data_IF_853984632845
#
_entry.id   IF_853984632845
#
_cell.length_a   1.000
_cell.length_b   1.000
_cell.length_c   1.000
_cell.angle_alpha   90.00
_cell.angle_beta   90.00
_cell.angle_gamma   90.00
#
_symmetry.space_group_name_H-M   'P 1'
#
loop_
_entity.id
_entity.type
_entity.pdbx_description
1 polymer ?
#
# COMPACT_ATOMS: atom_id res chain seq x y z
N UNK A 1 -30.19 54.87 -4.70
CA UNK A 1 -31.09 53.33 -4.15
C UNK A 1 -29.65 52.17 -4.70
N UNK A 2 -29.25 51.90 -3.59
CA UNK A 2 -27.65 51.06 -3.32
C UNK A 2 -28.30 49.69 -4.24
N UNK A 3 -27.11 48.99 -4.85
CA UNK A 3 -27.40 47.53 -5.34
C UNK A 3 -26.05 47.50 -5.25
N UNK A 4 -24.88 46.84 -3.94
CA UNK A 4 -23.81 46.04 -4.13
C UNK A 4 -23.68 44.56 -4.65
N UNK A 5 -23.24 44.87 -6.06
CA UNK A 5 -23.01 43.25 -6.70
C UNK A 5 -21.93 42.67 -5.65
N UNK A 6 -21.67 42.35 -4.76
CA UNK A 6 -20.99 41.39 -4.54
C UNK A 6 -21.16 40.16 -5.00
N UNK A 7 -19.80 39.91 -6.20
CA UNK A 7 -19.27 38.74 -6.19
C UNK A 7 -18.04 37.96 -6.45
N UNK A 8 -17.79 37.12 -5.09
CA UNK A 8 -17.04 36.42 -4.73
C UNK A 8 -16.06 35.79 -5.38
N UNK A 9 -14.28 36.14 -5.82
CA UNK A 9 -13.71 35.68 -6.99
C UNK A 9 -13.00 34.77 -5.96
N UNK A 10 -13.30 33.36 -6.14
CA UNK A 10 -12.88 32.35 -5.96
C UNK A 10 -11.79 32.18 -6.75
N UNK A 11 -10.39 32.63 -5.63
CA UNK A 11 -9.45 32.33 -6.36
C UNK A 11 -9.01 30.87 -6.48
N UNK A 12 -9.24 30.20 -6.95
CA UNK A 12 -8.46 29.17 -7.58
C UNK A 12 -7.45 29.17 -8.15
N UNK A 13 -6.20 29.14 -6.97
CA UNK A 13 -4.89 28.81 -6.96
C UNK A 13 -4.44 27.68 -7.04
N UNK A 14 -3.96 26.57 -8.21
CA UNK A 14 -3.15 26.02 -8.45
C UNK A 14 -1.85 26.03 -7.56
N UNK A 15 -1.70 24.72 -6.36
CA UNK A 15 -0.16 24.33 -6.36
C UNK A 15 -0.24 22.71 -7.01
N UNK A 16 0.45 23.16 -8.13
CA UNK A 16 1.14 21.94 -8.81
C UNK A 16 2.56 21.50 -7.99
N UNK A 17 2.86 20.40 -7.76
CA UNK A 17 3.78 19.83 -7.64
C UNK A 17 4.75 20.06 -8.06
N UNK A 18 5.81 20.71 -7.31
CA UNK A 18 7.31 20.79 -7.41
C UNK A 18 8.10 21.98 -6.76
N UNK A 19 8.51 21.32 -5.58
CA UNK A 19 9.63 21.97 -5.31
C UNK A 19 9.58 23.09 -3.89
N UNK A 20 8.91 23.46 -3.81
CA UNK A 20 8.85 24.59 -2.75
C UNK A 20 8.65 23.97 -1.51
N UNK A 21 9.70 23.69 -0.53
CA UNK A 21 9.75 23.29 0.82
C UNK A 21 8.35 24.31 1.85
N UNK A 22 7.31 23.44 1.66
CA UNK A 22 6.49 24.29 2.41
C UNK A 22 6.76 24.57 4.04
N UNK A 23 6.95 25.61 4.24
CA UNK A 23 8.37 26.55 5.50
C UNK A 23 7.21 26.25 6.94
N UNK A 24 6.78 25.73 7.41
CA UNK A 24 6.51 25.33 8.96
C UNK A 24 6.32 25.93 10.01
N UNK A 25 5.87 27.23 10.47
CA UNK A 25 5.81 28.00 11.41
C UNK A 25 6.16 26.88 12.65
N UNK A 26 7.40 27.53 13.91
CA UNK A 26 7.53 26.54 15.16
C UNK A 26 7.08 26.80 15.69
N UNK A 27 6.29 26.11 15.96
CA UNK A 27 4.93 25.46 17.33
C UNK A 27 3.65 25.19 16.24
N UNK A 28 3.79 25.65 15.36
CA UNK A 28 2.31 25.17 14.29
C UNK A 28 1.69 23.96 14.96
N UNK A 29 0.58 23.89 14.86
CA UNK A 29 -0.35 22.86 15.56
C UNK A 29 -1.21 22.08 14.58
N UNK A 30 -0.94 20.22 14.33
CA UNK A 30 -1.71 20.03 13.53
C UNK A 30 -3.09 19.82 13.50
N UNK A 31 -3.98 20.21 12.83
CA UNK A 31 -5.32 20.53 13.09
C UNK A 31 -6.29 19.99 12.77
N UNK A 32 -5.98 19.49 11.43
CA UNK A 32 -6.99 18.49 10.78
C UNK A 32 -6.14 17.34 9.75
N UNK A 33 -6.41 16.17 9.47
CA UNK A 33 -6.29 15.85 8.61
C UNK A 33 -7.89 15.44 7.64
N UNK A 34 -7.63 15.86 6.40
CA UNK A 34 -8.49 15.70 5.43
C UNK A 34 -7.95 14.45 4.69
N UNK A 35 -9.26 13.84 4.78
CA UNK A 35 -9.06 12.18 3.79
C UNK A 35 -10.27 12.51 2.57
N UNK A 36 -9.88 11.80 1.34
CA UNK A 36 -10.60 11.78 -0.13
C UNK A 36 -11.81 10.89 0.01
N UNK A 37 -12.15 10.26 1.21
CA UNK A 37 -13.03 9.75 1.51
C UNK A 37 -13.48 9.39 2.92
N UNK A 38 -14.99 9.47 3.30
CA UNK A 38 -15.34 9.41 4.41
C UNK A 38 -15.18 7.90 5.63
N UNK A 39 -15.59 6.67 4.15
CA UNK A 39 -15.18 5.22 4.67
C UNK A 39 -13.73 5.31 5.01
N UNK A 40 -12.25 6.10 4.21
CA UNK A 40 -11.01 5.92 4.33
C UNK A 40 -10.76 6.62 5.62
N UNK A 41 -11.54 7.73 6.02
CA UNK A 41 -11.35 8.25 7.21
C UNK A 41 -11.63 7.85 8.66
N UNK A 42 -13.16 7.04 8.24
CA UNK A 42 -13.31 6.29 9.42
C UNK A 42 -12.46 4.96 9.95
N UNK A 43 -11.81 4.51 8.95
CA UNK A 43 -10.79 3.43 9.01
C UNK A 43 -9.74 3.73 9.53
N UNK A 44 -9.15 4.75 8.87
CA UNK A 44 -7.54 4.90 9.26
C UNK A 44 -7.09 6.46 9.87
N UNK A 45 -8.57 7.04 10.57
CA UNK A 45 -7.39 8.12 11.26
C UNK A 45 -7.56 7.70 12.64
N UNK A 46 -7.60 6.49 12.97
CA UNK A 46 -7.31 5.91 14.01
C UNK A 46 -5.69 6.41 14.55
N UNK A 47 -5.06 6.20 13.22
CA UNK A 47 -3.17 5.75 13.29
C UNK A 47 -2.93 7.54 13.71
N UNK A 48 -3.30 8.30 13.42
CA UNK A 48 -2.98 10.23 13.60
C UNK A 48 -3.71 10.70 14.96
N UNK A 49 -4.46 9.86 15.84
CA UNK A 49 -5.49 10.61 16.79
C UNK A 49 -4.51 11.67 17.99
N UNK A 50 -3.05 10.60 18.01
CA UNK A 50 -2.37 11.45 19.04
C UNK A 50 -1.03 12.28 18.59
N UNK A 51 -1.61 12.75 17.21
CA UNK A 51 -0.64 14.00 16.75
C UNK A 51 -1.74 15.37 16.35
N UNK A 52 -3.39 14.90 16.78
CA UNK A 52 -3.94 15.59 16.85
C UNK A 52 -3.39 17.20 17.85
N UNK A 53 -3.95 18.61 18.01
CA UNK A 53 -3.81 19.28 18.31
C UNK A 53 -2.64 19.74 18.99
N UNK A 54 -1.50 18.90 18.32
CA UNK A 54 -0.05 18.86 19.20
C UNK A 54 0.89 19.43 17.92
N UNK A 55 2.41 19.89 18.63
CA UNK A 55 3.18 20.51 17.35
C UNK A 55 3.54 19.46 16.40
N UNK A 56 3.40 20.30 15.02
CA UNK A 56 3.49 19.10 13.86
C UNK A 56 5.15 19.32 14.18
N UNK A 57 4.89 17.96 13.61
CA UNK A 57 6.88 17.15 13.77
C UNK A 57 6.11 16.42 12.60
N UNK A 58 7.11 16.64 11.56
CA UNK A 58 7.18 16.39 10.35
C UNK A 58 7.43 14.50 10.48
N UNK A 59 8.78 14.31 10.89
CA UNK A 59 9.15 12.71 11.58
C UNK A 59 8.62 12.27 12.00
N UNK A 60 7.43 12.68 13.02
CA UNK A 60 6.69 11.83 13.51
C UNK A 60 5.22 11.66 12.83
N UNK A 61 5.03 12.17 12.37
CA UNK A 61 4.17 12.45 11.13
C UNK A 61 4.43 11.41 9.65
N UNK A 62 5.02 11.69 9.46
CA UNK A 62 5.81 10.47 8.55
C UNK A 62 6.08 9.13 8.74
N UNK A 63 6.29 8.48 9.98
CA UNK A 63 6.35 7.17 10.77
C UNK A 63 4.86 6.66 10.63
N UNK A 64 3.89 7.63 10.98
CA UNK A 64 2.45 7.27 10.83
C UNK A 64 2.30 7.20 9.84
N UNK A 65 2.38 7.71 8.46
CA UNK A 65 2.09 8.03 7.13
C UNK A 65 2.72 5.98 6.81
N UNK A 66 4.28 6.02 7.12
CA UNK A 66 4.77 5.02 6.71
C UNK A 66 4.16 3.15 7.24
N UNK A 67 3.76 3.50 8.41
CA UNK A 67 3.32 2.43 9.72
C UNK A 67 1.53 1.82 8.43
N UNK A 68 1.11 3.10 8.04
CA UNK A 68 -0.44 3.40 7.21
C UNK A 68 0.05 2.02 6.04
N UNK A 69 0.89 3.09 5.12
CA UNK A 69 1.85 2.25 4.32
C UNK A 69 1.77 0.56 4.02
N UNK A 70 2.81 0.34 5.55
CA UNK A 70 3.21 -1.00 5.95
C UNK A 70 2.14 -2.05 5.87
N UNK A 71 0.75 -1.41 6.51
CA UNK A 71 -0.49 -1.95 7.50
C UNK A 71 -0.90 -2.39 5.75
N UNK A 72 -1.24 -1.60 5.07
CA UNK A 72 -1.78 -1.78 3.42
C UNK A 72 -1.33 -3.10 2.72
N UNK A 73 0.20 -2.60 2.66
CA UNK A 73 1.03 -3.60 2.24
C UNK A 73 0.51 -4.66 2.84
N UNK A 74 0.93 -5.23 4.13
CA UNK A 74 0.36 -6.60 5.31
C UNK A 74 -1.15 -7.08 4.71
N UNK A 75 -2.02 -6.02 4.09
CA UNK A 75 -3.08 -6.37 3.86
C UNK A 75 -3.57 -6.85 2.76
N UNK A 76 -2.37 -6.69 1.61
CA UNK A 76 -2.45 -7.86 0.60
C UNK A 76 -2.33 -5.99 -0.75
N UNK A 77 -2.65 -5.46 -0.37
CA UNK A 77 -2.41 -3.51 -1.40
C UNK A 77 -1.15 -3.33 -1.76
N UNK A 78 -0.10 -4.33 -2.00
CA UNK A 78 0.95 -4.57 -2.66
C UNK A 78 1.38 -2.97 -3.60
N UNK A 79 0.88 -2.84 -4.58
CA UNK A 79 0.70 -1.52 -5.12
C UNK A 79 0.12 0.22 -4.57
N UNK A 80 -0.07 0.15 -3.52
CA UNK A 80 -0.99 0.85 -3.03
C UNK A 80 0.01 1.84 -2.53
N UNK A 81 -0.63 3.51 -2.98
CA UNK A 81 0.10 4.79 -2.35
C UNK A 81 -0.77 5.52 -1.63
N UNK A 82 0.36 5.49 -0.58
CA UNK A 82 -0.11 7.06 0.62
C UNK A 82 0.70 8.31 0.38
N UNK A 83 0.02 8.97 0.20
CA UNK A 83 0.29 10.90 -0.35
C UNK A 83 -0.27 11.55 0.60
N UNK A 84 0.67 12.45 1.16
CA UNK A 84 0.04 13.54 1.83
C UNK A 84 0.42 15.15 1.08
N UNK A 85 -0.34 15.88 1.06
CA UNK A 85 -0.28 17.20 1.40
C UNK A 85 0.00 18.45 2.16
N UNK A 86 0.71 19.04 2.37
CA UNK A 86 0.55 19.69 3.53
C UNK A 86 0.48 21.06 3.70
N UNK A 87 -0.79 21.47 4.02
CA UNK A 87 -0.97 22.86 4.23
C UNK A 87 -0.75 23.64 5.27
N UNK A 88 -0.20 25.31 5.25
CA UNK A 88 0.16 26.13 6.38
C UNK A 88 -1.38 27.01 6.70
N UNK A 89 -2.11 27.19 7.57
CA UNK A 89 -2.87 28.27 7.67
C UNK A 89 -2.83 28.81 9.17
N UNK A 90 -1.70 30.13 9.25
CA UNK A 90 -1.46 31.05 9.92
C UNK A 90 -0.82 29.68 11.20
N UNK A 91 -0.96 29.59 12.01
CA UNK A 91 -0.66 28.87 12.96
C UNK A 91 -0.81 27.36 13.07
N UNK A 92 -1.91 27.01 12.25
CA UNK A 92 -2.36 25.88 11.69
C UNK A 92 -1.60 25.36 10.65
N UNK A 93 -1.24 23.53 10.83
CA UNK A 93 -1.07 22.70 9.72
C UNK A 93 -2.34 22.04 9.64
N UNK A 94 -2.77 21.85 8.41
CA UNK A 94 -3.73 20.57 7.89
C UNK A 94 -2.85 19.69 6.51
N UNK A 95 -3.14 18.66 7.03
CA UNK A 95 -2.48 17.62 6.11
C UNK A 95 -3.98 17.31 5.07
N UNK A 96 -3.86 16.94 4.06
CA UNK A 96 -4.48 16.65 2.93
C UNK A 96 -3.55 14.57 2.49
N UNK A 97 -4.52 13.75 3.14
CA UNK A 97 -4.01 11.95 3.10
C UNK A 97 -4.85 11.93 1.59
N UNK A 98 -4.08 11.14 0.77
CA UNK A 98 -4.65 10.36 -0.22
C UNK A 98 -4.44 9.06 -0.15
N UNK A 99 -5.03 8.42 -0.51
CA UNK A 99 -5.12 6.97 -0.25
C UNK A 99 -5.50 6.07 -1.33
N UNK A 100 -4.45 5.86 -2.71
CA UNK A 100 -4.67 4.69 -3.74
C UNK A 100 -4.21 3.21 -3.45
N UNK A 101 -5.48 2.45 -2.91
CA UNK A 101 -5.25 1.31 -2.74
C UNK A 101 -4.64 0.24 -3.58
N UNK A 102 -5.17 0.61 -5.13
CA UNK A 102 -5.04 -0.30 -6.28
C UNK A 102 -5.69 -1.80 -6.10
N UNK A 103 -6.10 -2.70 -6.61
CA UNK A 103 -6.46 -3.61 -6.21
C UNK A 103 -5.72 -4.67 -5.09
N UNK A 104 -6.23 -5.31 -4.41
CA UNK A 104 -5.78 -6.43 -3.04
C UNK A 104 -5.50 -7.92 -4.13
N UNK A 105 -4.24 -8.27 -4.51
CA UNK A 105 -3.47 -9.44 -3.99
C UNK A 105 -3.97 -10.67 -3.27
N UNK A 106 -4.48 -11.63 -3.17
CA UNK A 106 -4.60 -12.72 -2.76
C UNK A 106 -3.66 -13.95 -3.56
N UNK A 107 -2.59 -14.81 -3.14
CA UNK A 107 -2.28 -15.81 -3.33
C UNK A 107 -2.37 -17.16 -2.61
N UNK A 108 -3.15 -17.88 -3.32
CA UNK A 108 -3.34 -19.00 -3.58
C UNK A 108 -2.38 -20.26 -4.11
N UNK A 109 -2.18 -21.50 -3.39
CA UNK A 109 -1.06 -22.30 -3.87
C UNK A 109 -1.99 -23.67 -3.80
N UNK A 110 -1.86 -24.64 -4.82
CA UNK A 110 -1.74 -26.28 -4.68
C UNK A 110 -0.97 -26.83 -5.41
N UNK A 111 -0.90 -28.17 -4.98
CA UNK A 111 -0.02 -28.86 -5.28
C UNK A 111 1.06 -28.92 -4.42
N UNK A 112 1.66 -27.90 -3.48
CA UNK A 112 2.59 -27.86 -2.32
C UNK A 112 2.48 -28.80 -1.27
N UNK A 113 2.93 -29.59 -1.05
CA UNK A 113 3.84 -30.93 0.04
C UNK A 113 4.89 -30.89 0.57
N UNK A 114 5.65 -29.84 -0.03
CA UNK A 114 6.84 -29.42 0.26
C UNK A 114 7.03 -28.22 1.81
N UNK A 115 6.37 -27.12 0.87
CA UNK A 115 6.21 -25.70 1.33
C UNK A 115 4.89 -25.29 2.11
N UNK A 116 4.56 -25.43 2.88
CA UNK A 116 2.68 -24.87 3.34
C UNK A 116 2.92 -23.12 2.26
N UNK A 117 1.36 -22.91 2.66
CA UNK A 117 1.29 -21.93 1.84
C UNK A 117 1.48 -20.90 2.36
N UNK A 118 1.65 -20.37 3.62
CA UNK A 118 2.24 -19.46 4.42
C UNK A 118 3.58 -19.28 4.20
N UNK A 119 4.49 -20.19 4.06
CA UNK A 119 5.76 -20.15 3.72
C UNK A 119 5.88 -19.33 2.28
N UNK A 120 5.05 -20.39 1.34
CA UNK A 120 5.44 -19.34 0.01
C UNK A 120 4.86 -18.23 -0.24
N UNK A 121 3.69 -17.64 0.64
CA UNK A 121 2.99 -16.24 0.69
C UNK A 121 4.20 -15.76 1.32
N UNK A 122 4.83 -16.02 2.56
CA UNK A 122 6.09 -14.79 3.49
C UNK A 122 7.02 -14.87 1.71
N UNK A 123 7.19 -16.00 1.13
CA UNK A 123 8.49 -16.28 0.29
C UNK A 123 8.40 -14.98 -0.56
N UNK A 124 6.83 -14.61 -1.75
CA UNK A 124 6.43 -13.93 -2.29
C UNK A 124 6.20 -12.46 -1.81
N UNK A 125 5.97 -12.73 -0.72
CA UNK A 125 5.58 -11.43 -0.08
C UNK A 125 7.28 -9.81 -0.04
N UNK A 126 8.07 -10.94 0.35
CA UNK A 126 9.41 -10.64 0.46
C UNK A 126 9.78 -10.31 -0.45
N UNK A 127 9.76 -11.37 -2.18
CA UNK A 127 10.02 -10.83 -3.14
C UNK A 127 9.84 -9.54 -3.76
N UNK A 128 8.35 -9.46 -3.51
CA UNK A 128 7.56 -8.05 -3.62
C UNK A 128 7.80 -6.63 -2.78
N UNK A 129 8.57 -6.87 -2.11
CA UNK A 129 8.96 -5.59 -0.46
C UNK A 129 10.34 -5.59 -1.41
N UNK A 130 11.13 -6.29 -2.12
CA UNK A 130 12.61 -6.33 -2.78
C UNK A 130 12.60 -5.50 -3.47
N UNK A 131 11.36 -5.84 -4.31
CA UNK A 131 11.07 -5.61 -5.92
C UNK A 131 10.55 -3.75 -5.85
N UNK A 132 10.41 -2.46 -4.35
CA UNK A 132 9.51 -1.96 -4.23
C UNK A 132 7.75 -2.08 -4.46
N UNK A 133 7.79 -2.81 -4.08
CA UNK A 133 6.32 -3.52 -4.46
C UNK A 133 5.66 -3.67 -5.60
N UNK A 134 6.60 -3.63 -6.24
CA UNK A 134 6.65 -4.03 -8.00
C UNK A 134 5.92 -5.62 -7.96
N UNK A 135 4.62 -6.04 -7.98
CA UNK A 135 4.21 -7.42 -8.39
C UNK A 135 3.94 -7.25 -9.39
N UNK A 136 5.04 -8.07 -10.12
CA UNK A 136 5.44 -8.93 -11.93
C UNK A 136 4.98 -10.34 -11.09
N UNK A 137 3.31 -10.92 -11.47
CA UNK A 137 3.24 -11.71 -11.62
C UNK A 137 3.53 -12.73 -12.60
N UNK A 138 4.16 -12.99 -13.90
CA UNK A 138 4.88 -13.41 -14.25
C UNK A 138 6.13 -13.90 -14.11
N UNK A 139 6.75 -13.20 -13.15
CA UNK A 139 8.37 -13.45 -12.46
C UNK A 139 7.91 -14.10 -11.03
N UNK A 140 6.74 -14.52 -10.72
CA UNK A 140 6.41 -15.36 -9.28
C UNK A 140 6.66 -16.94 -9.61
N UNK A 141 5.79 -16.94 -11.06
CA UNK A 141 6.24 -18.66 -10.96
C UNK A 141 7.59 -19.38 -11.02
N UNK A 142 8.80 -18.24 -12.10
CA UNK A 142 9.89 -18.81 -12.09
C UNK A 142 10.52 -18.09 -10.30
N UNK A 143 10.35 -17.46 -9.59
CA UNK A 143 10.74 -17.48 -8.18
C UNK A 143 10.26 -18.66 -7.33
N UNK A 144 8.95 -18.93 -7.80
CA UNK A 144 8.75 -20.35 -6.84
C UNK A 144 9.22 -21.17 -7.23
N UNK A 145 9.29 -21.64 -8.78
CA UNK A 145 10.48 -22.84 -8.71
C UNK A 145 11.50 -22.72 -8.51
N UNK A 146 12.29 -21.56 -8.57
CA UNK A 146 13.75 -21.16 -7.78
C UNK A 146 13.68 -21.63 -6.46
N UNK A 147 12.55 -21.30 -5.44
CA UNK A 147 12.35 -21.66 -4.11
C UNK A 147 12.39 -23.38 -3.60
N UNK A 148 11.72 -24.03 -4.55
CA UNK A 148 11.69 -25.30 -4.57
C UNK A 148 13.51 -26.09 -5.20
N UNK A 149 13.69 -25.26 -6.15
CA UNK A 149 15.35 -25.58 -6.87
C UNK A 149 16.24 -25.36 -5.50
N UNK A 150 16.11 -24.41 -4.81
CA UNK A 150 16.91 -24.11 -3.98
C UNK A 150 16.82 -25.08 -2.76
N UNK A 151 15.49 -25.30 -2.86
CA UNK A 151 15.48 -26.84 -1.65
C UNK A 151 15.97 -28.08 -1.83
N UNK A 152 16.21 -28.56 -3.11
CA UNK A 152 16.90 -29.89 -3.96
C UNK A 152 15.83 -30.19 -4.52
N UNK A 153 14.64 -29.80 -4.78
CA UNK A 153 13.82 -29.80 -5.90
C UNK A 153 14.14 -29.87 -7.54
N UNK A 154 13.90 -30.43 -8.20
CA UNK A 154 14.30 -29.79 -9.33
C UNK A 154 13.22 -30.54 -10.53
N UNK A 155 13.02 -29.58 -11.27
CA UNK A 155 12.00 -29.43 -12.32
C UNK A 155 10.58 -29.47 -12.03
N UNK A 156 10.43 -28.54 -10.96
CA UNK A 156 9.52 -28.40 -10.17
C UNK A 156 9.15 -27.34 -11.23
N UNK A 157 7.77 -27.69 -11.51
CA UNK A 157 6.65 -26.45 -12.69
C UNK A 157 5.74 -26.25 -11.88
N UNK A 158 5.83 -24.80 -12.40
CA UNK A 158 4.26 -23.85 -12.06
C UNK A 158 3.65 -22.75 -12.82
N UNK A 159 2.40 -23.09 -12.76
CA UNK A 159 1.69 -22.69 -13.56
C UNK A 159 0.67 -21.96 -12.89
N UNK A 160 0.19 -20.55 -13.17
CA UNK A 160 -0.51 -19.75 -12.77
C UNK A 160 -2.04 -19.26 -13.90
N UNK A 161 -2.87 -19.14 -12.93
CA UNK A 161 -4.37 -18.55 -13.20
C UNK A 161 -4.74 -17.24 -12.28
N UNK A 162 -5.41 -16.47 -13.11
CA UNK A 162 -6.10 -15.29 -12.21
C UNK A 162 -7.26 -15.15 -12.29
N UNK A 163 -8.16 -14.60 -11.09
CA UNK A 163 -9.74 -14.50 -10.53
C UNK A 163 -9.68 -13.29 -10.65
N UNK A 164 -10.39 -12.33 -10.89
CA UNK A 164 -11.19 -11.29 -10.36
C UNK A 164 -12.58 -11.50 -9.33
N UNK A 165 -12.28 -10.88 -8.13
CA UNK A 165 -13.58 -10.89 -7.53
C UNK A 165 -13.46 -9.57 -6.87
N UNK A 166 -14.71 -10.09 -5.42
CA UNK A 166 -14.92 -8.58 -4.74
C UNK A 166 -14.71 -9.54 -3.28
N UNK A 167 -13.90 -8.66 -2.43
CA UNK A 167 -14.36 -8.91 -1.06
C UNK A 167 -14.88 -8.72 -0.15
N UNK A 168 -14.95 -8.96 0.83
CA UNK A 168 -16.57 -8.79 1.84
C UNK A 168 -16.87 -7.57 2.16
N UNK A 169 -15.56 -6.38 2.23
CA UNK A 169 -16.32 -5.06 1.48
C UNK A 169 -16.20 -4.18 0.47
N UNK A 170 -16.70 -5.31 -0.78
CA UNK A 170 -17.05 -5.09 -1.99
C UNK A 170 -15.51 -4.21 -2.35
N UNK A 171 -14.28 -4.50 -2.34
CA UNK A 171 -13.13 -4.04 -2.83
C UNK A 171 -12.70 -4.82 -3.77
N UNK A 172 -12.21 -4.04 -4.96
CA UNK A 172 -11.66 -5.32 -6.10
C UNK A 172 -10.22 -6.16 -5.53
N UNK A 173 -10.72 -7.83 -6.09
CA UNK A 173 -9.31 -8.58 -5.32
C UNK A 173 -9.30 -9.23 -6.70
N UNK A 174 -7.60 -9.59 -7.07
CA UNK A 174 -7.21 -10.17 -7.79
C UNK A 174 -6.28 -11.02 -7.22
N UNK A 175 -7.28 -12.54 -7.24
CA UNK A 175 -7.00 -13.91 -6.61
C UNK A 175 -5.68 -14.51 -7.95
N UNK A 176 -4.41 -14.92 -7.41
CA UNK A 176 -3.55 -15.67 -8.34
C UNK A 176 -3.87 -17.26 -7.80
N UNK A 177 -3.75 -17.99 -8.51
CA UNK A 177 -4.02 -19.74 -7.96
C UNK A 177 -2.58 -20.25 -8.77
N UNK A 178 -1.44 -20.75 -8.06
CA UNK A 178 -0.68 -20.99 -8.52
C UNK A 178 -0.42 -22.68 -8.10
N UNK A 179 -0.64 -23.09 -9.27
CA UNK A 179 -0.79 -24.36 -9.96
C UNK A 179 1.15 -25.08 -9.64
N UNK A 180 1.31 -25.96 -8.76
CA UNK A 180 2.75 -26.73 -8.69
C UNK A 180 2.69 -28.01 -8.92
N UNK A 181 3.54 -28.02 -9.64
CA UNK A 181 3.74 -29.70 -10.04
C UNK A 181 5.21 -30.11 -9.33
N UNK A 182 5.61 -30.82 -7.99
CA UNK A 182 6.65 -30.59 -7.25
C UNK A 182 7.44 -31.91 -8.22
N UNK A 183 8.67 -31.20 -8.02
CA UNK A 183 10.04 -31.74 -8.75
C UNK A 183 10.19 -33.00 -7.79
N UNK A 184 11.99 -33.60 -8.21
CA UNK A 184 12.14 -34.67 -7.76
C UNK A 184 13.61 -34.49 -7.21
N UNK A 185 13.37 -34.42 -5.50
CA UNK A 185 14.07 -34.33 -4.85
C UNK A 185 15.72 -35.57 -5.50
N UNK A 186 16.76 -34.48 -5.47
CA UNK A 186 18.20 -35.03 -6.52
C UNK A 186 19.13 -35.47 -4.61
N UNK A 187 18.98 -35.61 -3.70
CA UNK A 187 19.44 -35.71 -2.41
C UNK A 187 19.33 -37.45 -2.46
N UNK A 188 18.79 -38.37 -2.99
CA UNK A 188 18.32 -39.71 -3.14
C UNK A 188 18.76 -40.32 -3.80
N UNK A 189 19.93 -39.71 -5.34
CA UNK A 189 20.22 -40.46 -5.89
C UNK A 189 21.97 -40.73 -5.30
N UNK A 190 22.14 -42.11 -5.37
CA UNK A 190 22.90 -43.02 -4.69
C UNK A 190 23.09 -44.25 -5.47
#
# INVERSE_FOLDING_TARGET
MKILLSLFLTFFFISAALGADVIIPKGALLKEIVWDSSLIKKRYNGHFRDLMNRPFDSLTFKIQSDLLAKELFTSGFFNSTVKNDIKVEGQDVIVKMTLDFKNRVNFEFRGNTIFSHQELRTKLTEKIKNEFGKADINSFTGFIQKVYEDAGFYNSKVTFYQQDGLDLDRNKINNYFFLIEEGKNSNFII
#
